data_IF_469139555676
#
_entry.id   IF_469139555676
#
_cell.length_a   1.000
_cell.length_b   1.000
_cell.length_c   1.000
_cell.angle_alpha   90.00
_cell.angle_beta   90.00
_cell.angle_gamma   90.00
#
_symmetry.space_group_name_H-M   'P 1'
#
loop_
_entity.id
_entity.type
_entity.pdbx_description
1 polymer ?
#
# COMPACT_ATOMS: atom_id res chain seq x y z
N UNK A 1 15.43 -18.66 48.82
CA UNK A 1 14.14 -18.50 47.79
C UNK A 1 14.97 -18.28 46.64
N UNK A 2 14.85 -19.48 45.58
CA UNK A 2 15.05 -19.69 44.22
C UNK A 2 14.56 -18.72 42.89
N UNK A 3 15.61 -18.24 42.44
CA UNK A 3 15.25 -17.12 41.40
C UNK A 3 14.57 -18.25 40.36
N UNK A 4 14.70 -19.57 40.47
CA UNK A 4 14.64 -20.53 39.11
C UNK A 4 13.27 -20.71 39.32
N UNK A 5 11.82 -19.89 40.07
CA UNK A 5 10.53 -20.44 40.38
C UNK A 5 10.05 -19.40 39.46
N UNK A 6 10.48 -17.67 39.75
CA UNK A 6 9.99 -16.60 39.41
C UNK A 6 10.15 -16.24 37.51
N UNK A 7 10.97 -16.75 37.07
CA UNK A 7 11.43 -16.68 35.75
C UNK A 7 10.44 -18.08 34.73
N UNK A 8 9.87 -18.88 35.12
CA UNK A 8 9.00 -19.75 34.82
C UNK A 8 7.45 -19.23 34.89
N UNK A 9 7.77 -18.51 35.89
CA UNK A 9 5.73 -18.19 36.04
C UNK A 9 5.64 -16.95 35.42
N UNK A 10 6.66 -16.27 34.90
CA UNK A 10 6.87 -14.72 34.03
C UNK A 10 6.72 -15.29 32.53
N UNK A 11 7.24 -16.48 32.39
CA UNK A 11 7.54 -17.69 31.00
C UNK A 11 5.94 -17.81 30.76
N UNK A 12 5.51 -18.64 32.03
CA UNK A 12 4.02 -18.90 31.49
C UNK A 12 3.46 -17.82 31.20
N UNK A 13 3.32 -16.51 32.22
CA UNK A 13 2.71 -15.39 31.84
C UNK A 13 2.83 -14.92 30.33
N UNK A 14 3.53 -14.79 30.07
CA UNK A 14 3.87 -14.17 28.41
C UNK A 14 3.71 -15.42 27.56
N UNK A 15 3.03 -16.28 27.59
CA UNK A 15 2.92 -17.44 26.72
C UNK A 15 0.99 -17.37 27.24
N UNK A 16 0.56 -16.99 28.13
CA UNK A 16 -0.40 -16.76 27.94
C UNK A 16 -1.04 -15.74 27.52
N UNK A 17 -0.42 -14.63 27.46
CA UNK A 17 -0.79 -13.26 27.20
C UNK A 17 -0.56 -13.37 25.64
N UNK A 18 0.01 -14.45 24.85
CA UNK A 18 0.10 -14.65 23.21
C UNK A 18 -0.66 -14.78 22.75
N UNK A 19 -1.99 -15.46 23.31
CA UNK A 19 -2.40 -16.07 22.78
C UNK A 19 -4.15 -16.01 22.71
N UNK A 20 -4.30 -14.74 23.05
CA UNK A 20 -5.56 -13.95 22.77
C UNK A 20 -5.08 -12.70 21.16
N UNK A 21 -3.54 -12.48 21.03
CA UNK A 21 -2.99 -11.83 19.79
C UNK A 21 -4.15 -12.39 18.47
N UNK A 22 -4.08 -14.04 18.62
CA UNK A 22 -4.89 -14.17 17.20
C UNK A 22 -6.06 -13.73 17.28
N UNK A 23 -6.76 -14.04 17.95
CA UNK A 23 -8.57 -13.87 18.07
C UNK A 23 -8.93 -12.23 18.28
N UNK A 24 -8.45 -11.63 19.11
CA UNK A 24 -8.38 -10.13 18.66
C UNK A 24 -7.79 -9.47 17.34
N UNK A 25 -6.76 -9.87 16.74
CA UNK A 25 -6.58 -9.77 15.03
C UNK A 25 -7.61 -10.22 14.69
N UNK A 26 -7.87 -11.35 14.41
CA UNK A 26 -9.44 -11.45 13.35
C UNK A 26 -10.27 -10.46 13.33
N UNK A 27 -10.84 -10.02 15.17
CA UNK A 27 -11.73 -9.52 15.13
C UNK A 27 -11.98 -7.71 14.40
N UNK A 28 -10.38 -7.36 14.92
CA UNK A 28 -10.03 -6.44 14.13
C UNK A 28 -10.30 -6.11 12.46
N UNK A 29 -9.49 -7.04 11.82
CA UNK A 29 -10.08 -7.49 10.39
C UNK A 29 -10.95 -7.25 10.21
N UNK A 30 -11.88 -8.22 10.43
CA UNK A 30 -13.66 -8.49 10.58
C UNK A 30 -14.23 -6.72 10.79
N UNK A 31 -13.74 -6.25 11.81
CA UNK A 31 -14.01 -4.28 12.20
C UNK A 31 -13.96 -3.80 11.26
N UNK A 32 -12.89 -4.18 10.47
CA UNK A 32 -12.47 -2.38 9.80
C UNK A 32 -13.57 -3.15 8.42
N UNK A 33 -13.66 -4.29 7.91
CA UNK A 33 -14.73 -4.46 6.72
C UNK A 33 -15.54 -4.14 7.47
N UNK A 34 -16.12 -4.36 8.15
CA UNK A 34 -17.85 -4.41 8.53
C UNK A 34 -18.02 -2.59 8.76
N UNK A 35 -17.29 -1.76 9.33
CA UNK A 35 -17.57 -0.81 9.33
C UNK A 35 -17.05 -0.18 8.27
N UNK A 36 -16.35 -0.69 7.12
CA UNK A 36 -16.28 0.20 5.82
C UNK A 36 -18.05 -0.49 4.91
N UNK A 37 -18.48 -1.64 4.86
CA UNK A 37 -19.76 -1.57 4.39
C UNK A 37 -20.87 -1.17 5.24
N UNK A 38 -20.71 -0.97 6.26
CA UNK A 38 -21.78 -0.04 7.19
C UNK A 38 -21.77 1.56 6.68
N UNK A 39 -20.40 2.25 6.49
CA UNK A 39 -20.78 3.38 5.90
C UNK A 39 -20.81 3.66 4.48
N UNK A 40 -20.68 2.54 3.19
CA UNK A 40 -21.09 2.47 2.49
C UNK A 40 -22.54 2.43 2.04
N UNK A 41 -22.89 1.30 2.49
CA UNK A 41 -24.67 1.01 3.25
C UNK A 41 -25.07 2.45 3.36
N UNK A 42 -25.08 3.31 4.74
CA UNK A 42 -25.51 4.27 4.71
C UNK A 42 -25.59 5.27 3.59
N UNK A 43 -23.74 5.66 3.14
CA UNK A 43 -23.70 6.25 2.51
C UNK A 43 -22.95 5.88 1.20
N UNK A 44 -23.75 5.39 0.01
CA UNK A 44 -23.39 4.79 -0.92
C UNK A 44 -22.72 6.02 -2.15
N UNK A 45 -23.09 7.28 -1.92
CA UNK A 45 -22.47 8.12 -3.07
C UNK A 45 -20.93 8.88 -2.39
N UNK A 46 -20.45 7.97 -1.34
CA UNK A 46 -19.12 7.97 -0.70
C UNK A 46 -17.86 7.33 -1.89
N UNK A 47 -18.23 6.63 -2.70
CA UNK A 47 -18.11 5.98 -3.93
C UNK A 47 -19.04 5.89 -5.22
N UNK A 48 -19.74 6.10 -5.27
CA UNK A 48 -20.79 5.81 -6.35
C UNK A 48 -21.47 7.41 -6.76
N UNK A 49 -21.33 8.33 -5.57
CA UNK A 49 -21.52 10.01 -6.33
C UNK A 49 -20.33 10.93 -6.04
N UNK A 50 -20.99 12.52 -6.43
CA UNK A 50 -20.23 13.77 -6.97
C UNK A 50 -20.72 13.89 -4.93
N UNK A 51 -20.05 13.76 -4.20
CA UNK A 51 -19.79 14.33 -2.39
C UNK A 51 -19.03 15.74 -3.09
N UNK A 52 -18.92 16.74 -3.52
CA UNK A 52 -18.26 17.82 -3.05
C UNK A 52 -18.85 19.08 -2.64
N UNK A 53 -17.98 19.18 -1.14
CA UNK A 53 -18.43 20.28 0.23
C UNK A 53 -16.97 21.08 0.26
N UNK A 54 -17.50 22.12 0.38
CA UNK A 54 -16.01 22.93 1.30
C UNK A 54 -15.78 22.38 2.79
N UNK A 55 -16.13 21.86 2.58
CA UNK A 55 -15.98 20.92 4.40
C UNK A 55 -15.11 19.27 3.81
N UNK A 56 -14.54 18.70 4.71
CA UNK A 56 -14.31 17.57 4.45
C UNK A 56 -15.42 17.05 5.12
N UNK A 57 -16.13 15.60 4.35
CA UNK A 57 -17.08 14.96 4.26
C UNK A 57 -16.97 13.79 5.25
N UNK A 58 -17.16 13.78 6.53
CA UNK A 58 -17.53 12.63 7.60
C UNK A 58 -17.58 10.90 6.93
N UNK A 59 -18.14 10.98 6.70
CA UNK A 59 -17.65 9.44 5.30
C UNK A 59 -16.94 9.15 4.66
N UNK A 60 -16.48 9.58 4.16
CA UNK A 60 -14.70 9.52 3.63
C UNK A 60 -14.07 9.15 4.27
N UNK A 61 -14.01 10.31 4.73
CA UNK A 61 -12.78 10.03 6.07
C UNK A 61 -13.04 8.83 6.82
N UNK A 62 -14.04 7.95 7.37
CA UNK A 62 -14.50 7.10 8.10
C UNK A 62 -14.33 6.05 6.73
N UNK A 63 -14.81 5.88 5.95
CA UNK A 63 -14.50 4.86 4.80
C UNK A 63 -12.95 4.53 4.73
N UNK A 64 -12.29 5.65 4.39
CA UNK A 64 -10.66 5.79 3.76
C UNK A 64 -10.24 5.52 5.11
N UNK A 65 -10.68 5.64 6.20
CA UNK A 65 -9.63 5.58 7.59
C UNK A 65 -9.79 4.00 8.14
N UNK A 66 -10.71 3.15 7.34
CA UNK A 66 -10.84 1.89 7.64
C UNK A 66 -9.25 1.14 6.95
N UNK A 67 -9.22 1.49 5.15
CA UNK A 67 -7.91 1.39 4.70
C UNK A 67 -6.52 1.67 5.20
N UNK A 68 -6.91 3.05 5.81
CA UNK A 68 -5.22 3.19 6.39
C UNK A 68 -5.22 2.71 7.82
N UNK A 69 -6.42 2.72 8.53
CA UNK A 69 -5.94 1.43 9.79
C UNK A 69 -5.81 0.33 9.43
N UNK A 70 -6.63 -0.26 8.88
CA UNK A 70 -5.77 -1.53 8.44
C UNK A 70 -4.69 -1.72 8.07
N UNK A 71 -4.32 -0.57 6.61
CA UNK A 71 -2.85 -0.92 6.09
C UNK A 71 -1.68 -0.92 7.20
N UNK A 72 -1.63 0.24 8.57
CA UNK A 72 -0.96 0.48 9.76
C UNK A 72 -1.06 -0.15 10.35
N UNK A 73 -2.04 -1.29 10.61
CA UNK A 73 -2.41 -2.50 11.60
C UNK A 73 -1.77 -3.70 10.60
N UNK A 74 -1.24 -3.74 9.86
CA UNK A 74 -0.93 -5.09 8.52
C UNK A 74 0.78 -4.67 8.76
N UNK A 75 0.80 -3.40 8.61
CA UNK A 75 2.13 -2.87 8.32
C UNK A 75 2.85 -3.29 10.06
N UNK A 76 2.39 -3.10 11.08
CA UNK A 76 2.56 -3.40 12.50
C UNK A 76 2.60 -4.91 12.58
N UNK A 77 2.51 -5.73 11.91
CA UNK A 77 2.40 -7.32 11.64
C UNK A 77 3.29 -7.87 10.98
N UNK A 78 4.56 -8.48 11.30
CA UNK A 78 5.55 -9.47 10.16
C UNK A 78 4.58 -10.35 9.27
N UNK A 79 3.63 -10.81 10.62
CA UNK A 79 3.19 -11.75 9.86
C UNK A 79 1.81 -11.58 8.78
N UNK A 80 1.44 -10.52 8.80
CA UNK A 80 0.34 -10.14 7.69
C UNK A 80 0.51 -10.39 6.27
N UNK A 81 1.51 -9.86 6.06
CA UNK A 81 2.55 -9.98 4.98
C UNK A 81 2.61 -11.52 4.29
N UNK A 82 3.04 -12.24 4.76
CA UNK A 82 2.79 -13.77 4.30
C UNK A 82 1.30 -14.27 3.68
N UNK A 83 0.62 -14.02 4.29
CA UNK A 83 -0.60 -14.54 4.27
C UNK A 83 -1.36 -13.91 2.71
N UNK A 84 -1.13 -12.34 2.69
CA UNK A 84 -1.29 -11.59 1.41
C UNK A 84 -0.39 -12.17 0.37
N UNK A 85 1.13 -12.17 0.47
CA UNK A 85 1.59 -12.98 -0.45
C UNK A 85 1.42 -14.38 -0.76
N UNK A 86 1.08 -15.73 0.36
CA UNK A 86 0.28 -17.02 -0.49
C UNK A 86 -0.66 -17.36 -1.06
N UNK A 87 -1.56 -15.80 -1.12
CA UNK A 87 -2.91 -15.84 -1.52
C UNK A 87 -3.45 -14.73 -2.78
N UNK A 88 -2.08 -14.11 -2.87
CA UNK A 88 -1.88 -12.67 -3.71
C UNK A 88 -2.94 -12.71 -5.04
N UNK A 89 -2.65 -14.25 -5.71
CA UNK A 89 -3.86 -14.59 -7.09
C UNK A 89 -4.75 -14.23 -6.83
N UNK A 90 -5.30 -15.15 -5.60
CA UNK A 90 -6.78 -15.46 -5.59
C UNK A 90 -7.46 -14.06 -4.96
N UNK A 91 -6.83 -13.12 -4.23
CA UNK A 91 -7.00 -12.61 -3.83
C UNK A 91 -7.26 -11.36 -4.75
N UNK A 92 -6.39 -10.93 -5.76
CA UNK A 92 -6.42 -9.73 -7.35
C UNK A 92 -7.55 -10.46 -7.52
N UNK A 93 -7.74 -11.68 -8.20
CA UNK A 93 -8.93 -12.21 -8.95
C UNK A 93 -9.99 -11.80 -8.33
N UNK A 94 -10.39 -12.33 -6.91
CA UNK A 94 -11.66 -11.87 -6.54
C UNK A 94 -11.53 -10.62 -6.13
N UNK A 95 -10.77 -10.29 -5.91
CA UNK A 95 -11.33 -8.97 -5.91
C UNK A 95 -11.40 -8.19 -7.02
N UNK A 96 -10.89 -8.13 -8.42
CA UNK A 96 -10.83 -8.39 -9.59
C UNK A 96 -12.99 -8.18 -10.07
N UNK A 97 -13.21 -9.38 -9.65
CA UNK A 97 -14.61 -9.77 -10.01
C UNK A 97 -15.50 -9.25 -9.31
N UNK A 98 -15.15 -8.91 -7.64
CA UNK A 98 -16.23 -8.25 -7.22
C UNK A 98 -16.13 -6.86 -7.44
N UNK A 99 -14.89 -6.40 -7.84
CA UNK A 99 -14.95 -4.81 -8.61
C UNK A 99 -15.67 -4.53 -9.83
N UNK A 100 -15.61 -5.31 -10.98
CA UNK A 100 -16.29 -5.68 -12.43
C UNK A 100 -17.75 -5.51 -11.76
N UNK A 101 -18.12 -6.16 -10.97
CA UNK A 101 -19.98 -6.55 -10.13
C UNK A 101 -20.14 -5.68 -9.76
N UNK A 102 -19.05 -5.01 -8.98
CA UNK A 102 -19.55 -3.65 -8.24
C UNK A 102 -20.06 -2.04 -9.29
N UNK A 103 -18.79 -2.15 -9.98
CA UNK A 103 -19.17 -1.11 -10.99
C UNK A 103 -20.34 -1.46 -11.85
N UNK A 104 -20.82 -2.86 -12.42
CA UNK A 104 -21.75 -2.89 -13.11
C UNK A 104 -23.11 -2.97 -12.47
N UNK A 105 -22.94 -2.87 -11.31
CA UNK A 105 -24.61 -3.00 -9.95
C UNK A 105 -24.11 -0.92 -9.79
N UNK A 106 -22.89 -0.37 -9.68
CA UNK A 106 -23.38 1.12 -9.62
C UNK A 106 -23.85 1.84 -10.77
N UNK A 107 -23.63 1.14 -11.80
CA UNK A 107 -24.29 1.64 -13.43
C UNK A 107 -25.37 1.20 -13.14
N UNK A 108 -25.71 0.31 -12.94
CA UNK A 108 -27.40 0.23 -13.02
C UNK A 108 -28.24 1.09 -11.54
N UNK A 109 -27.31 1.16 -10.75
CA UNK A 109 -28.05 1.96 -9.29
C UNK A 109 -28.46 3.17 -10.42
N UNK A 110 -27.15 3.75 -10.51
CA UNK A 110 -27.25 5.30 -11.61
C UNK A 110 -28.59 5.14 -12.26
N UNK A 111 -28.70 4.25 -12.53
CA UNK A 111 -29.54 4.45 -14.34
C UNK A 111 -31.19 4.67 -13.25
N UNK A 112 -31.13 3.23 -12.50
CA UNK A 112 -32.34 3.34 -12.05
C UNK A 112 -33.12 4.15 -11.25
N UNK A 113 -31.92 5.00 -10.59
CA UNK A 113 -32.35 5.91 -9.02
C UNK A 113 -31.87 7.45 -9.16
N UNK A 114 -31.96 8.58 -9.41
CA UNK A 114 -31.61 10.08 -9.33
C UNK A 114 -30.11 9.91 -8.61
N UNK A 115 -28.98 10.36 -8.68
CA UNK A 115 -27.62 10.10 -7.77
C UNK A 115 -27.88 10.89 -6.46
N UNK A 116 -28.99 11.47 -6.33
CA UNK A 116 -29.32 12.17 -5.15
C UNK A 116 -30.15 11.21 -3.69
N UNK A 117 -30.94 10.61 -4.96
CA UNK A 117 -31.67 9.72 -4.64
C UNK A 117 -31.45 8.07 -4.20
N UNK A 118 -29.88 7.87 -4.58
CA UNK A 118 -29.24 7.05 -4.41
C UNK A 118 -29.58 6.15 -3.01
N UNK A 119 -29.47 6.41 -1.94
CA UNK A 119 -29.52 6.13 -0.36
C UNK A 119 -30.55 5.41 -0.52
N UNK A 120 -32.11 5.90 -1.17
CA UNK A 120 -33.18 5.07 -1.04
C UNK A 120 -34.03 4.74 -1.93
N UNK A 121 -33.63 5.16 -3.22
CA UNK A 121 -33.89 4.59 -4.65
C UNK A 121 -33.91 3.54 -4.83
N UNK A 122 -33.08 2.61 -4.62
CA UNK A 122 -32.69 0.88 -5.10
C UNK A 122 -32.72 0.18 -3.82
N UNK A 123 -33.58 0.39 -2.60
CA UNK A 123 -34.16 -0.75 -1.70
C UNK A 123 -32.78 -0.47 -1.32
N UNK A 124 -32.87 -1.44 0.22
CA UNK A 124 -31.82 -1.46 1.18
C UNK A 124 -30.94 -2.63 0.94
N UNK A 125 -31.27 -3.94 0.29
CA UNK A 125 -30.79 -4.93 -0.52
C UNK A 125 -29.84 -4.67 -1.30
N UNK A 126 -30.02 -4.39 -2.61
CA UNK A 126 -29.50 -3.61 -3.40
C UNK A 126 -28.05 -2.96 -3.00
N UNK A 127 -28.25 -2.00 -2.14
CA UNK A 127 -27.38 -1.09 -1.60
C UNK A 127 -26.17 -2.04 -0.96
N UNK A 128 -26.74 -2.72 0.20
CA UNK A 128 -26.03 -3.62 0.99
C UNK A 128 -24.69 -4.03 0.07
N UNK A 129 -25.48 -4.81 -0.79
CA UNK A 129 -24.95 -5.78 -1.70
C UNK A 129 -23.69 -5.41 -2.39
N UNK A 130 -23.91 -3.96 -3.16
CA UNK A 130 -23.26 -2.80 -3.39
C UNK A 130 -21.94 -2.53 -2.89
N UNK A 131 -22.18 -1.85 -1.89
CA UNK A 131 -21.19 -1.68 -0.30
C UNK A 131 -20.40 -2.38 -0.47
N UNK A 132 -21.29 -4.23 -0.24
CA UNK A 132 -19.79 -5.33 0.22
C UNK A 132 -18.98 -5.40 -1.08
N UNK A 133 -19.80 -5.84 -1.94
CA UNK A 133 -18.85 -5.90 -3.58
C UNK A 133 -18.00 -4.65 -3.38
N UNK A 134 -18.19 -3.53 -3.26
CA UNK A 134 -17.23 -2.50 -3.32
C UNK A 134 -15.91 -2.52 -2.49
N UNK A 135 -16.43 -2.88 -0.61
CA UNK A 135 -15.35 -2.88 0.11
C UNK A 135 -14.62 -4.40 0.01
N UNK A 136 -15.24 -5.55 -0.45
CA UNK A 136 -14.33 -7.01 -0.68
C UNK A 136 -13.60 -6.75 -2.04
N UNK A 137 -13.56 -5.78 -2.58
CA UNK A 137 -12.80 -5.58 -3.66
C UNK A 137 -12.07 -5.28 -3.52
N UNK A 138 -11.94 -3.82 -2.77
CA UNK A 138 -11.31 -2.90 -2.55
C UNK A 138 -9.88 -3.53 -1.60
N UNK A 139 -10.34 -3.96 -0.61
CA UNK A 139 -9.38 -5.25 0.36
C UNK A 139 -8.93 -6.27 -0.54
N UNK A 140 -9.65 -6.83 -1.12
CA UNK A 140 -8.99 -8.07 -1.87
C UNK A 140 -7.66 -7.78 -2.66
N UNK A 141 -8.26 -6.40 -3.55
CA UNK A 141 -7.25 -5.80 -4.63
C UNK A 141 -5.98 -5.90 -4.32
N UNK A 142 -6.17 -5.27 -3.06
CA UNK A 142 -5.20 -4.01 -1.97
C UNK A 142 -4.09 -5.32 -1.70
N UNK A 143 -5.00 -6.27 -1.08
CA UNK A 143 -3.83 -7.19 -0.56
C UNK A 143 -3.08 -8.61 -1.99
N UNK A 144 -3.95 -8.44 -2.95
CA UNK A 144 -3.54 -9.08 -4.12
C UNK A 144 -2.27 -8.61 -4.74
N UNK A 145 -2.41 -6.80 -4.93
CA UNK A 145 -1.15 -6.35 -5.94
C UNK A 145 -0.35 -6.08 -4.74
N UNK A 146 -0.51 -6.18 -3.04
CA UNK A 146 0.65 -6.29 -2.59
C UNK A 146 1.25 -7.52 -2.25
N UNK A 147 0.77 -8.28 -2.27
CA UNK A 147 1.11 -9.83 -2.50
C UNK A 147 1.73 -10.26 -3.53
N UNK A 148 1.28 -9.80 -4.95
CA UNK A 148 1.86 -9.68 -6.33
C UNK A 148 3.47 -8.76 -5.92
N UNK A 149 3.03 -7.43 -5.54
CA UNK A 149 4.37 -6.65 -5.46
C UNK A 149 5.68 -7.40 -4.76
N UNK A 150 4.91 -7.67 -3.24
CA UNK A 150 6.19 -9.06 -2.56
C UNK A 150 6.97 -10.16 -2.87
N UNK A 151 6.13 -10.70 -4.41
CA UNK A 151 6.57 -11.73 -5.18
C UNK A 151 7.43 -11.53 -6.10
N UNK A 152 7.03 -9.99 -6.81
CA UNK A 152 8.16 -9.60 -7.91
C UNK A 152 9.44 -8.84 -7.21
N UNK A 153 9.18 -8.59 -6.02
CA UNK A 153 10.03 -7.41 -5.79
C UNK A 153 11.65 -8.23 -5.40
N UNK A 154 11.37 -9.78 -4.93
CA UNK A 154 12.76 -10.37 -4.90
C UNK A 154 13.81 -10.38 -6.66
N UNK A 155 12.72 -10.87 -7.08
CA UNK A 155 13.05 -11.26 -8.65
C UNK A 155 13.87 -9.85 -9.14
N UNK A 156 13.34 -8.68 -8.81
CA UNK A 156 13.26 -7.38 -9.53
C UNK A 156 14.65 -7.09 -8.23
N UNK A 157 15.24 -7.24 -7.24
CA UNK A 157 16.23 -6.92 -6.21
C UNK A 157 17.30 -7.59 -6.05
N UNK A 158 16.97 -9.20 -6.33
CA UNK A 158 18.30 -9.76 -6.68
C UNK A 158 18.90 -9.54 -7.59
N UNK A 159 18.68 -8.89 -8.82
CA UNK A 159 19.48 -9.25 -9.69
C UNK A 159 20.02 -7.57 -10.18
N UNK A 160 19.31 -6.51 -10.12
CA UNK A 160 19.91 -5.07 -10.09
C UNK A 160 19.14 -3.99 -9.08
N UNK A 161 19.08 -4.47 -7.44
CA UNK A 161 18.42 -3.57 -7.15
C UNK A 161 16.70 -2.78 -7.33
N UNK A 162 16.42 -1.71 -6.72
CA UNK A 162 15.02 -1.78 -7.41
C UNK A 162 15.45 -0.55 -8.53
N UNK A 163 14.99 -0.46 -9.63
CA UNK A 163 14.91 0.33 -10.76
C UNK A 163 14.84 2.21 -10.05
N UNK A 164 15.58 2.85 -10.49
CA UNK A 164 15.24 4.08 -10.17
C UNK A 164 14.39 4.71 -9.99
N UNK A 165 13.57 4.64 -11.46
CA UNK A 165 12.48 4.85 -12.08
C UNK A 165 11.22 4.36 -11.86
N UNK A 166 11.13 3.05 -10.35
CA UNK A 166 10.22 2.83 -9.59
C UNK A 166 10.35 3.18 -8.35
N UNK A 167 11.59 3.65 -7.92
CA UNK A 167 11.65 4.09 -6.89
C UNK A 167 11.48 5.77 -6.73
N UNK A 168 11.89 6.34 -7.62
CA UNK A 168 11.43 7.71 -8.35
C UNK A 168 9.85 7.60 -7.86
N UNK A 169 9.27 6.84 -8.90
CA UNK A 169 7.29 6.79 -8.98
C UNK A 169 6.93 6.32 -7.53
N UNK A 170 7.59 5.86 -6.91
CA UNK A 170 6.74 5.53 -5.40
C UNK A 170 6.92 6.83 -4.94
N UNK A 171 8.43 7.16 -4.66
CA UNK A 171 8.67 8.52 -4.05
C UNK A 171 7.71 9.57 -4.36
N UNK A 172 7.56 9.89 -5.73
CA UNK A 172 6.33 10.82 -6.82
C UNK A 172 5.06 10.26 -5.86
N UNK A 173 4.30 9.01 -5.90
CA UNK A 173 3.43 8.84 -6.02
C UNK A 173 2.35 9.55 -4.84
N UNK A 174 2.86 9.82 -3.81
CA UNK A 174 2.03 10.72 -2.65
C UNK A 174 1.74 12.18 -3.29
N UNK A 175 2.76 13.33 -3.79
CA UNK A 175 2.82 13.97 -4.34
C UNK A 175 1.56 14.23 -5.04
N UNK A 176 1.68 13.47 -6.55
CA UNK A 176 1.01 13.10 -6.97
C UNK A 176 -0.31 12.76 -7.09
N UNK A 177 -0.69 12.26 -6.12
CA UNK A 177 -2.13 11.89 -5.15
C UNK A 177 -2.68 13.72 -4.87
N UNK A 178 -1.71 14.16 -4.15
CA UNK A 178 -2.11 15.56 -3.40
C UNK A 178 -2.88 16.67 -4.57
N UNK A 179 -1.96 16.66 -5.75
CA UNK A 179 -1.92 17.85 -7.25
C UNK A 179 -2.88 16.94 -8.19
N UNK A 180 -2.52 15.90 -8.37
CA UNK A 180 -3.50 15.68 -9.78
C UNK A 180 -5.00 16.17 -9.58
N UNK A 181 -5.44 16.08 -8.43
CA UNK A 181 -7.23 16.55 -8.38
C UNK A 181 -7.60 17.63 -9.20
N UNK A 182 -7.00 19.13 -8.49
CA UNK A 182 -7.36 20.24 -9.39
C UNK A 182 -6.71 20.37 -10.61
N UNK A 183 -5.63 19.45 -10.65
CA UNK A 183 -5.10 19.43 -12.26
C UNK A 183 -6.28 18.78 -13.17
N UNK A 184 -7.12 18.18 -12.90
CA UNK A 184 -7.56 17.20 -14.05
C UNK A 184 -8.79 18.12 -13.94
N UNK A 185 -9.24 18.67 -12.74
CA UNK A 185 -10.45 19.41 -12.99
C UNK A 185 -10.41 20.22 -14.11
N UNK A 186 -9.31 21.06 -13.38
CA UNK A 186 -9.36 22.31 -14.62
C UNK A 186 -8.73 21.89 -15.83
N UNK A 187 -8.35 20.76 -16.01
CA UNK A 187 -8.00 20.50 -17.40
C UNK A 187 -9.21 19.89 -18.14
N UNK A 188 -9.99 19.14 -17.47
CA UNK A 188 -11.33 18.86 -18.00
C UNK A 188 -12.13 19.94 -18.49
N UNK A 189 -12.33 20.83 -17.65
CA UNK A 189 -13.28 22.33 -17.96
C UNK A 189 -12.78 23.28 -19.19
N UNK A 190 -11.08 23.01 -18.99
CA UNK A 190 -10.32 23.93 -20.48
C UNK A 190 -11.02 23.07 -21.51
N UNK A 191 -10.33 21.74 -21.35
CA UNK A 191 -10.45 21.02 -22.66
C UNK A 191 -12.15 20.95 -23.30
N UNK A 192 -13.16 20.94 -22.22
CA UNK A 192 -14.52 20.80 -22.86
C UNK A 192 -14.95 22.41 -23.14
N UNK A 193 -14.67 23.23 -22.81
CA UNK A 193 -14.56 25.26 -23.58
C UNK A 193 -14.02 25.16 -24.88
N UNK A 194 -12.63 24.78 -24.67
CA UNK A 194 -11.38 24.75 -26.20
C UNK A 194 -11.72 23.98 -27.09
N UNK A 195 -12.29 22.77 -26.62
CA UNK A 195 -12.33 22.10 -27.90
C UNK A 195 -13.37 20.93 -27.43
N UNK A 196 -14.76 21.61 -28.14
CA UNK A 196 -16.17 21.00 -28.01
C UNK A 196 -15.79 19.65 -28.69
N UNK A 197 -15.73 19.87 -30.08
CA UNK A 197 -15.65 19.41 -30.97
C UNK A 197 -14.57 17.89 -31.14
N UNK A 198 -13.91 17.60 -30.20
CA UNK A 198 -12.60 16.81 -30.32
C UNK A 198 -12.94 15.60 -29.51
N UNK A 199 -12.52 14.66 -29.49
CA UNK A 199 -13.68 13.50 -29.01
C UNK A 199 -12.52 12.84 -27.65
N UNK A 200 -13.56 12.25 -26.61
CA UNK A 200 -13.07 12.36 -25.48
C UNK A 200 -11.83 11.59 -25.09
N UNK A 201 -11.60 10.51 -26.04
CA UNK A 201 -10.31 9.94 -25.79
C UNK A 201 -9.01 10.73 -25.99
N UNK A 202 -9.57 11.63 -26.84
CA UNK A 202 -7.95 12.70 -27.04
C UNK A 202 -8.24 13.53 -26.01
N UNK A 203 -9.41 14.13 -25.00
CA UNK A 203 -8.90 15.04 -24.13
C UNK A 203 -8.78 14.32 -22.90
N UNK A 204 -9.12 13.04 -22.86
CA UNK A 204 -8.73 11.65 -22.03
C UNK A 204 -7.29 11.62 -21.84
N UNK A 205 -6.58 11.60 -23.03
CA UNK A 205 -5.18 11.17 -23.23
C UNK A 205 -4.36 12.54 -22.89
N UNK A 206 -4.41 14.02 -23.28
CA UNK A 206 -4.33 15.39 -22.93
C UNK A 206 -4.02 15.27 -21.56
N UNK A 207 -5.73 15.11 -20.67
CA UNK A 207 -5.82 15.50 -19.03
C UNK A 207 -4.34 14.26 -18.60
N UNK A 208 -4.43 13.29 -18.90
CA UNK A 208 -3.56 12.12 -18.53
C UNK A 208 -2.06 12.83 -18.12
N UNK A 209 -1.85 12.92 -19.71
CA UNK A 209 -0.40 13.14 -20.16
C UNK A 209 0.17 14.12 -19.35
N UNK A 210 -1.14 15.81 -19.60
CA UNK A 210 -0.30 16.92 -19.01
C UNK A 210 -0.62 17.04 -17.75
N UNK A 211 -1.24 16.29 -17.05
CA UNK A 211 -1.74 16.06 -15.16
C UNK A 211 -0.54 15.16 -14.71
N UNK A 212 0.10 14.15 -15.43
CA UNK A 212 1.55 13.83 -14.73
C UNK A 212 2.38 14.19 -15.05
N UNK A 213 2.65 15.02 -15.98
CA UNK A 213 3.89 15.72 -16.83
C UNK A 213 4.00 16.72 -15.08
N UNK A 214 2.66 17.48 -15.33
CA UNK A 214 3.22 18.60 -14.33
C UNK A 214 2.98 18.42 -12.74
N UNK A 215 2.57 17.17 -12.80
CA UNK A 215 2.55 16.49 -11.46
C UNK A 215 4.27 15.95 -11.05
N UNK A 216 4.79 15.31 -11.99
CA UNK A 216 5.66 14.77 -11.76
C UNK A 216 6.92 16.17 -11.59
N UNK A 217 6.82 17.17 -12.61
CA UNK A 217 7.51 18.34 -12.70
C UNK A 217 7.54 18.94 -11.44
N UNK A 218 6.55 19.17 -11.19
CA UNK A 218 6.38 19.86 -9.33
C UNK A 218 6.73 19.28 -8.63
N UNK A 219 6.61 17.70 -8.61
CA UNK A 219 7.49 16.67 -7.49
C UNK A 219 8.75 17.16 -7.72
N UNK A 220 9.63 17.39 -9.01
CA UNK A 220 10.80 17.22 -8.98
C UNK A 220 11.22 18.85 -8.83
N UNK A 221 10.70 20.13 -8.96
CA UNK A 221 11.14 21.12 -8.37
C UNK A 221 10.89 21.24 -7.22
N UNK A 222 10.04 20.99 -6.50
CA UNK A 222 9.93 21.57 -5.13
C UNK A 222 9.64 20.49 -4.12
N UNK A 223 9.61 19.40 -4.39
CA UNK A 223 9.89 18.13 -3.27
C UNK A 223 11.49 17.66 -3.15
N UNK A 224 11.49 17.25 -4.58
CA UNK A 224 12.68 16.30 -5.07
C UNK A 224 14.20 17.31 -4.01
N UNK A 225 14.78 16.83 -2.67
CA UNK A 225 15.53 17.27 -1.91
C UNK A 225 15.60 18.52 -1.31
N UNK A 226 14.15 18.57 -1.25
CA UNK A 226 13.67 19.59 -0.10
C UNK A 226 13.61 19.27 1.44
N UNK A 227 13.70 19.79 2.50
CA UNK A 227 13.33 19.60 3.72
C UNK A 227 12.25 19.05 3.73
N UNK A 228 10.84 19.83 3.06
CA UNK A 228 10.07 18.85 3.16
C UNK A 228 9.77 17.73 2.81
N UNK A 229 10.51 17.25 2.14
CA UNK A 229 10.88 15.44 1.77
C UNK A 229 11.24 14.92 2.88
N UNK A 230 12.01 15.52 3.53
CA UNK A 230 12.64 15.10 4.82
C UNK A 230 11.97 14.70 5.83
N UNK A 231 11.06 15.91 6.11
CA UNK A 231 9.75 15.34 7.14
C UNK A 231 8.70 14.57 6.82
N UNK A 232 8.70 14.55 5.84
CA UNK A 232 7.30 13.04 5.34
C UNK A 232 7.82 12.05 4.93
N UNK A 233 9.40 11.86 5.47
CA UNK A 233 9.96 10.59 5.06
C UNK A 233 10.18 9.63 3.80
N UNK A 234 9.82 10.94 2.70
CA UNK A 234 10.23 10.57 1.65
C UNK A 234 12.12 10.60 0.98
N UNK A 235 12.78 10.82 1.76
CA UNK A 235 14.31 10.55 1.73
C UNK A 235 14.62 9.20 1.71
N UNK A 236 14.46 8.37 0.34
CA UNK A 236 15.45 7.09 0.13
C UNK A 236 16.55 7.05 0.45
N UNK A 237 17.51 8.16 -0.38
CA UNK A 237 19.05 8.02 -0.88
C UNK A 237 19.84 8.12 0.50
N UNK A 238 19.74 8.75 1.50
CA UNK A 238 20.08 8.78 2.57
C UNK A 238 20.21 7.85 3.83
N UNK A 239 19.15 7.32 3.78
CA UNK A 239 19.14 6.16 4.63
C UNK A 239 19.65 4.60 3.75
N UNK A 240 20.09 4.47 2.29
CA UNK A 240 20.74 3.50 1.56
C UNK A 240 22.35 3.77 1.84
N UNK A 241 22.59 5.51 1.66
CA UNK A 241 24.04 5.88 1.92
C UNK A 241 24.28 5.48 3.12
N UNK A 242 23.70 5.78 4.04
CA UNK A 242 23.75 5.37 5.54
C UNK A 242 24.05 3.72 5.64
N UNK A 243 23.32 3.24 5.23
CA UNK A 243 23.49 2.07 5.33
C UNK A 243 24.38 1.00 4.48
N UNK A 244 24.72 1.51 3.90
CA UNK A 244 26.03 1.43 2.74
C UNK A 244 27.37 1.91 3.15
N UNK A 245 27.43 2.63 4.02
CA UNK A 245 28.68 3.26 4.33
C UNK A 245 28.91 3.17 5.95
N UNK A 246 28.04 2.25 7.02
CA UNK A 246 28.43 1.58 7.81
C UNK A 246 29.07 0.15 7.78
N UNK A 247 28.87 0.00 6.76
CA UNK A 247 28.91 -1.42 5.92
C UNK A 247 30.79 -1.23 5.84
N UNK A 248 31.26 -0.52 5.38
CA UNK A 248 32.48 -0.78 4.29
C UNK A 248 33.29 -0.18 5.21
N UNK A 249 33.56 0.96 6.56
CA UNK A 249 34.79 1.56 7.31
C UNK A 249 34.47 0.73 8.56
N UNK A 250 33.42 -0.32 8.72
CA UNK A 250 33.93 -1.54 10.39
C UNK A 250 34.38 -2.82 9.64
N UNK A 251 34.48 -3.05 8.34
CA UNK A 251 35.51 -4.47 7.97
C UNK A 251 36.59 -4.74 8.19
N UNK A 252 37.13 -3.26 7.81
CA UNK A 252 38.21 -3.15 7.91
C UNK A 252 39.37 -2.87 9.38
N UNK A 253 38.73 -2.63 9.97
CA UNK A 253 39.14 -2.24 11.17
C UNK A 253 38.98 -3.83 12.23
N UNK A 254 37.96 -5.06 11.70
CA UNK A 254 37.67 -5.98 12.93
C UNK A 254 38.64 -6.87 12.52
N UNK A 255 39.62 -7.21 11.60
CA UNK A 255 40.89 -8.17 11.91
C UNK A 255 42.23 -7.52 11.31
N UNK A 256 43.45 -7.10 12.45
CA UNK A 256 44.54 -7.17 11.82
C UNK A 256 45.36 -8.44 12.41
N UNK A 257 45.03 -9.30 13.22
CA UNK A 257 45.30 -10.75 13.52
C UNK A 257 45.31 -11.71 12.49
N UNK A 258 44.41 -11.64 11.26
CA UNK A 258 44.48 -13.01 10.32
C UNK A 258 45.87 -12.46 9.18
N UNK A 259 46.21 -11.77 9.49
CA UNK A 259 47.59 -11.97 8.48
C UNK A 259 48.47 -12.86 8.88
N UNK A 260 48.89 -12.99 10.05
CA UNK A 260 50.05 -13.91 10.76
C UNK A 260 49.99 -15.62 10.17
N UNK A 261 49.22 -15.87 10.10
CA UNK A 261 49.04 -17.59 9.71
C UNK A 261 48.85 -18.38 9.01
N UNK A 262 49.33 -18.01 8.02
CA UNK A 262 49.62 -18.14 6.59
C UNK A 262 50.55 -19.04 6.16
N UNK A 263 51.53 -19.37 7.29
CA UNK A 263 53.35 -19.59 6.87
C UNK A 263 53.04 -21.26 7.52
N UNK A 264 52.24 -21.72 8.52
CA UNK A 264 52.60 -22.89 8.50
C UNK A 264 51.79 -24.27 8.02
N UNK A 265 51.06 -24.37 7.25
CA UNK A 265 50.39 -25.70 6.55
C UNK A 265 51.16 -25.90 5.29
N UNK A 266 52.22 -25.71 4.82
CA UNK A 266 53.15 -26.31 3.89
C UNK A 266 53.97 -27.81 4.04
N UNK A 267 53.32 -28.06 5.16
CA UNK A 267 54.35 -29.66 5.45
C UNK A 267 53.88 -30.95 5.98
N UNK A 268 53.28 -31.54 5.19
CA UNK A 268 52.43 -32.71 5.65
C UNK A 268 51.58 -33.60 5.08
N UNK A 269 51.24 -33.52 3.55
CA UNK A 269 50.20 -34.82 3.33
C UNK A 269 50.96 -35.19 1.52
N UNK A 270 51.94 -35.78 1.87
CA UNK A 270 52.56 -36.76 0.69
C UNK A 270 52.67 -38.25 1.50
N UNK A 271 51.89 -39.29 1.71
CA UNK A 271 52.19 -40.35 2.40
C UNK A 271 51.05 -41.31 1.99
N UNK A 272 51.01 -42.51 1.66
CA UNK A 272 50.10 -43.43 1.32
C UNK A 272 48.99 -43.50 0.05
N UNK A 273 49.35 -44.42 -0.80
CA UNK A 273 48.35 -45.40 -1.77
C UNK A 273 49.60 -45.99 -2.27
N UNK A 274 49.56 -47.19 -1.60
CA UNK A 274 49.98 -48.49 -2.42
C UNK A 274 48.91 -49.14 -2.50
#
# INVERSE_FOLDING_TARGET
MSWSSTAGALARLGSALRWDSCRVRRVQSVGVLVAGIAVLSIAPQVVFGFQHGFLPVPSKWIYSGTYFLGGAWIAAQNQGWRICDQHAGRFAIGGMICGIAAVLMGQWAIETADPISLVFGIGWLPRLVLASLTVISAWSLSFGIIGCSNRVAPLLSVRRGVPEMIAYLAAAGFWVYLVHHPLVALLHLDLKLLLPGVSPEIKWALTLMTTLGLSLGSYHAFIRGSRLAATIGLELESSQKAAAGVGETDLDRVNPERTNNRETVTAGSLRRVA
#
